data_IF_045282123558
#
_entry.id   IF_045282123558
#
_cell.length_a   1.000
_cell.length_b   1.000
_cell.length_c   1.000
_cell.angle_alpha   90.00
_cell.angle_beta   90.00
_cell.angle_gamma   90.00
#
_symmetry.space_group_name_H-M   'P 1'
#
loop_
_entity.id
_entity.type
_entity.pdbx_description
1 polymer ?
#
# COMPACT_ATOMS: atom_id res chain seq x y z
N UNK A 1 13.56 5.43 7.76
CA UNK A 1 13.33 6.95 7.75
C UNK A 1 13.35 7.96 6.60
N UNK A 2 13.05 8.15 5.93
CA UNK A 2 12.59 8.75 4.73
C UNK A 2 11.47 9.17 4.04
N UNK A 3 10.47 9.80 4.95
CA UNK A 3 9.04 10.50 4.92
C UNK A 3 8.85 11.55 4.11
N UNK A 4 9.56 12.51 4.73
CA UNK A 4 9.78 13.63 3.96
C UNK A 4 11.36 13.94 3.04
N UNK A 5 11.18 12.90 2.05
CA UNK A 5 12.17 12.97 1.42
C UNK A 5 12.38 14.24 0.17
N UNK A 6 11.11 15.15 0.42
CA UNK A 6 11.30 16.11 -0.72
C UNK A 6 11.08 17.75 0.56
N UNK A 7 11.46 17.31 1.63
CA UNK A 7 12.00 18.39 2.64
C UNK A 7 10.52 18.71 3.49
N UNK A 8 10.01 19.31 4.76
CA UNK A 8 8.88 19.52 5.45
C UNK A 8 7.80 20.32 5.05
N UNK A 9 7.87 21.14 4.56
CA UNK A 9 7.54 22.30 3.72
C UNK A 9 7.16 22.69 2.22
N UNK A 10 7.05 21.66 1.57
CA UNK A 10 6.93 21.77 -0.08
C UNK A 10 5.98 22.78 -0.37
N UNK A 11 5.79 23.61 -1.17
CA UNK A 11 5.36 24.53 -1.55
C UNK A 11 3.99 24.20 -2.67
N UNK A 12 4.49 23.10 -3.15
CA UNK A 12 3.96 22.35 -4.37
C UNK A 12 2.92 21.49 -3.71
N UNK A 13 3.55 20.62 -2.38
CA UNK A 13 2.27 19.66 -2.41
C UNK A 13 1.83 20.21 -1.25
N UNK A 14 1.93 21.15 -0.86
CA UNK A 14 0.52 21.80 -0.34
C UNK A 14 -0.58 22.64 -0.70
N UNK A 15 -0.26 22.86 -2.06
CA UNK A 15 -1.14 23.57 -3.01
C UNK A 15 -2.03 22.11 -3.72
N UNK A 16 -0.97 21.49 -4.08
CA UNK A 16 -1.28 20.06 -4.91
C UNK A 16 -2.93 19.48 -3.84
N UNK A 17 -2.77 19.30 -2.24
CA UNK A 17 -3.34 19.30 -1.25
C UNK A 17 -4.77 19.61 -0.89
N UNK A 18 -4.57 21.19 -1.38
CA UNK A 18 -5.67 22.24 -0.98
C UNK A 18 -6.30 22.02 -2.27
N UNK A 19 -6.11 22.14 -3.30
CA UNK A 19 -6.85 21.62 -4.64
C UNK A 19 -8.01 20.35 -4.41
N UNK A 20 -6.89 19.43 -4.07
CA UNK A 20 -8.18 18.17 -4.06
C UNK A 20 -8.99 18.11 -3.05
N UNK A 21 -8.64 19.19 -1.10
CA UNK A 21 -9.92 18.93 -0.82
C UNK A 21 -10.83 20.13 -1.03
N UNK A 22 -10.49 20.67 -2.01
CA UNK A 22 -11.43 21.83 -2.49
C UNK A 22 -12.69 21.16 -3.50
N UNK A 23 -11.80 20.36 -4.24
CA UNK A 23 -12.80 19.45 -4.94
C UNK A 23 -13.76 18.78 -4.78
N UNK A 24 -12.67 17.53 -3.89
CA UNK A 24 -13.61 16.41 -3.10
C UNK A 24 -12.18 15.75 -2.56
N UNK A 25 -12.57 16.25 -1.22
CA UNK A 25 -12.09 15.65 -0.01
C UNK A 25 -12.21 14.56 0.34
N UNK A 26 -13.05 13.71 0.02
CA UNK A 26 -13.43 12.25 -0.13
C UNK A 26 -14.22 11.49 -0.50
N UNK A 27 -14.34 10.28 -0.72
CA UNK A 27 -15.17 9.45 -1.42
C UNK A 27 -14.39 7.83 -1.64
N UNK A 28 -15.54 7.22 -1.01
CA UNK A 28 -14.76 5.89 -0.86
C UNK A 28 -14.41 5.03 -2.47
N UNK A 29 -13.28 3.88 -1.83
CA UNK A 29 -13.09 3.08 -3.75
C UNK A 29 -13.62 2.04 -3.89
N UNK A 30 -14.88 1.61 -2.91
CA UNK A 30 -15.60 0.47 -2.96
C UNK A 30 -16.41 0.23 -4.62
N UNK A 31 -16.68 -0.74 -4.85
CA UNK A 31 -17.54 -1.43 -6.03
C UNK A 31 -17.14 -0.59 -7.13
N UNK A 32 -15.84 -0.51 -7.72
CA UNK A 32 -15.29 0.70 -8.83
C UNK A 32 -15.66 1.68 -8.91
N UNK A 33 -15.90 2.57 -7.87
CA UNK A 33 -15.17 3.53 -7.87
C UNK A 33 -14.13 3.90 -7.58
N UNK A 34 -13.74 5.15 -7.96
CA UNK A 34 -12.33 5.61 -8.01
C UNK A 34 -12.06 7.48 -8.49
N UNK A 35 -11.06 7.68 -8.06
CA UNK A 35 -10.78 9.14 -8.37
C UNK A 35 -9.48 9.79 -8.99
N UNK A 36 -9.94 10.67 -9.71
CA UNK A 36 -8.66 11.04 -10.89
C UNK A 36 -6.88 10.59 -10.41
N UNK A 37 -6.91 11.06 -9.01
CA UNK A 37 -6.14 11.04 -8.45
C UNK A 37 -5.02 9.96 -8.02
N UNK A 38 -6.28 8.82 -7.53
CA UNK A 38 -5.68 7.84 -7.63
C UNK A 38 -5.22 6.59 -8.63
N UNK A 39 -5.91 6.86 -9.68
CA UNK A 39 -5.78 6.28 -11.07
C UNK A 39 -4.60 6.59 -11.82
N UNK A 40 -4.53 8.29 -11.39
CA UNK A 40 -2.85 8.08 -11.89
C UNK A 40 -2.00 7.86 -11.29
N UNK A 41 -1.96 8.27 -9.85
CA UNK A 41 -0.65 7.36 -9.05
C UNK A 41 -0.72 5.91 -9.08
N UNK A 42 -1.68 5.06 -9.89
CA UNK A 42 -1.71 3.88 -9.85
C UNK A 42 -0.70 3.78 -11.08
N UNK A 43 -1.23 4.54 -12.27
CA UNK A 43 0.06 4.15 -13.37
C UNK A 43 0.97 4.76 -13.04
N UNK A 44 1.49 5.97 -12.56
CA UNK A 44 3.09 6.39 -12.40
C UNK A 44 3.82 5.26 -11.32
N UNK A 45 3.07 4.47 -10.16
CA UNK A 45 3.61 3.77 -9.72
C UNK A 45 3.75 2.54 -10.77
N UNK A 46 3.24 1.79 -11.41
CA UNK A 46 3.18 0.91 -12.38
C UNK A 46 4.58 1.04 -13.58
N UNK A 47 4.41 2.17 -13.73
CA UNK A 47 5.61 2.65 -14.70
C UNK A 47 6.96 2.69 -14.05
N UNK A 48 7.22 3.89 -13.06
CA UNK A 48 7.97 3.98 -12.03
C UNK A 48 8.52 2.48 -11.54
N UNK A 49 8.23 1.43 -11.40
CA UNK A 49 8.46 0.07 -10.71
C UNK A 49 8.74 -1.25 -11.73
N UNK A 50 9.75 -0.70 -12.61
CA UNK A 50 10.32 -1.80 -13.69
C UNK A 50 10.84 -3.31 -13.09
N UNK A 51 11.28 -3.19 -11.58
CA UNK A 51 12.31 -4.15 -10.91
C UNK A 51 12.01 -5.84 -11.20
N UNK A 52 10.42 -5.74 -11.43
CA UNK A 52 9.40 -6.88 -11.82
C UNK A 52 8.35 -6.44 -12.56
N UNK A 53 7.48 -7.30 -13.28
CA UNK A 53 6.03 -7.08 -13.48
C UNK A 53 5.53 -6.83 -13.12
N UNK A 54 4.76 -5.89 -12.63
CA UNK A 54 3.60 -5.45 -11.59
C UNK A 54 2.41 -4.61 -12.57
N UNK A 55 1.39 -5.22 -12.07
CA UNK A 55 0.02 -5.14 -12.61
C UNK A 55 -1.06 -4.07 -12.28
N UNK A 56 -1.19 -4.15 -10.70
CA UNK A 56 -2.11 -3.58 -10.10
C UNK A 56 -1.62 -3.06 -9.01
N UNK A 57 -2.51 -1.66 -7.87
CA UNK A 57 -2.05 -0.99 -7.36
C UNK A 57 -3.37 -0.93 -6.24
N UNK A 58 -2.64 -1.72 -4.99
CA UNK A 58 -3.86 -1.44 -3.99
C UNK A 58 -3.67 -0.66 -2.68
N UNK A 59 -4.37 0.59 -2.53
CA UNK A 59 -3.93 1.77 -1.35
C UNK A 59 -3.99 1.33 -0.02
N UNK A 60 -3.44 1.37 0.63
CA UNK A 60 -3.57 1.78 2.38
C UNK A 60 -2.88 2.90 2.98
N UNK A 61 -3.20 3.51 4.08
CA UNK A 61 -3.16 4.56 4.91
C UNK A 61 -1.81 4.27 5.58
N UNK A 62 -1.01 3.08 5.93
CA UNK A 62 0.36 2.51 6.24
C UNK A 62 0.75 1.35 5.74
N UNK A 63 2.26 1.44 6.55
CA UNK A 63 3.54 0.47 5.70
C UNK A 63 2.33 -1.11 6.72
N UNK A 64 2.26 -1.11 7.79
CA UNK A 64 1.84 -2.09 8.65
C UNK A 64 0.50 -2.70 7.91
N UNK A 65 -0.29 -1.90 7.85
CA UNK A 65 -1.66 -1.84 6.85
C UNK A 65 -1.35 -2.65 5.31
N UNK A 66 -0.37 -2.09 4.55
CA UNK A 66 -0.06 -2.83 3.51
C UNK A 66 0.55 -4.40 4.04
N UNK A 67 1.35 -4.81 4.92
CA UNK A 67 1.75 -6.14 5.24
C UNK A 67 0.93 -6.90 5.46
N UNK A 68 -0.14 -6.59 6.41
CA UNK A 68 -1.50 -7.21 6.70
C UNK A 68 -2.28 -7.51 5.38
N UNK A 69 -2.31 -6.35 4.62
CA UNK A 69 -3.29 -6.96 3.27
C UNK A 69 -2.15 -7.63 2.26
N UNK A 70 -1.00 -7.48 2.60
CA UNK A 70 0.14 -8.94 1.87
C UNK A 70 -0.25 -9.73 2.43
N UNK A 71 -0.26 -10.26 3.38
CA UNK A 71 -0.64 -11.56 4.25
C UNK A 71 -1.87 -12.27 4.06
N UNK A 72 -2.89 -11.46 3.80
CA UNK A 72 -4.57 -11.76 3.37
C UNK A 72 -4.56 -11.93 1.96
N UNK A 73 -3.44 -11.61 1.32
CA UNK A 73 -3.42 -12.03 -0.35
C UNK A 73 -2.90 -12.99 -0.55
N UNK A 74 -1.70 -13.53 -0.14
CA UNK A 74 -0.76 -14.61 0.23
C UNK A 74 -1.98 -16.01 0.69
N UNK A 75 -2.26 -15.68 1.18
CA UNK A 75 -3.60 -16.40 2.00
C UNK A 75 -4.57 -17.42 1.26
N UNK A 76 -5.47 -15.80 0.44
CA UNK A 76 -6.01 -16.37 -0.42
C UNK A 76 -5.95 -16.87 -1.62
N UNK A 77 -4.45 -16.26 -2.44
CA UNK A 77 -3.86 -17.12 -3.28
C UNK A 77 -3.62 -18.59 -3.27
N UNK A 78 -2.89 -18.91 -2.15
CA UNK A 78 -3.18 -20.43 -1.92
C UNK A 78 -4.09 -21.27 -1.73
N UNK A 79 -5.30 -20.33 -1.04
CA UNK A 79 -6.75 -20.96 -0.68
C UNK A 79 -7.33 -21.34 -1.90
N UNK A 80 -7.50 -20.34 -3.07
CA UNK A 80 -7.30 -20.34 -4.40
C UNK A 80 -6.72 -21.22 -5.17
N UNK A 81 -5.86 -22.24 -5.14
CA UNK A 81 -4.87 -22.62 -5.28
C UNK A 81 -5.43 -24.32 -4.77
N UNK A 82 -6.31 -24.39 -3.91
CA UNK A 82 -6.21 -25.97 -3.02
C UNK A 82 -5.29 -26.01 -2.28
N UNK A 83 -4.56 -24.97 -1.79
CA UNK A 83 -3.41 -25.55 -0.69
C UNK A 83 -3.61 -24.67 0.84
N UNK A 84 -4.34 -25.19 1.24
CA UNK A 84 -5.26 -24.62 2.85
C UNK A 84 -4.47 -24.43 3.86
N UNK A 85 -3.65 -25.47 3.80
CA UNK A 85 -2.12 -25.66 5.07
C UNK A 85 -1.17 -25.06 4.86
N UNK A 86 -0.87 -23.97 3.63
CA UNK A 86 0.27 -22.74 3.25
C UNK A 86 -0.32 -21.55 3.56
N UNK A 87 0.60 -21.46 5.03
CA UNK A 87 0.15 -19.99 5.56
C UNK A 87 0.70 -20.03 6.29
N UNK A 88 2.42 -20.36 6.73
CA UNK A 88 3.52 -20.04 7.34
C UNK A 88 4.02 -18.73 6.52
N UNK A 89 4.36 -17.72 7.18
CA UNK A 89 5.49 -16.76 6.65
C UNK A 89 6.88 -16.89 7.43
N UNK A 90 7.80 -16.60 7.00
CA UNK A 90 9.18 -16.65 7.33
C UNK A 90 9.96 -15.28 6.83
N UNK A 91 9.86 -14.34 8.57
CA UNK A 91 10.26 -13.50 8.88
C UNK A 91 11.85 -13.58 9.05
N UNK A 92 13.09 -12.23 9.25
CA UNK A 92 14.34 -12.63 9.54
C UNK A 92 14.04 -11.82 10.96
N UNK A 93 15.36 -12.13 11.72
CA UNK A 93 15.46 -11.19 13.11
C UNK A 93 16.45 -9.78 12.39
N UNK A 94 15.85 -9.17 13.52
CA UNK A 94 16.49 -7.53 13.57
C UNK A 94 15.48 -7.04 12.34
N UNK A 95 14.39 -7.72 11.62
CA UNK A 95 13.39 -6.98 11.01
C UNK A 95 12.11 -5.64 11.28
N UNK A 96 12.02 -4.94 10.42
CA UNK A 96 10.69 -4.38 10.64
C UNK A 96 9.75 -4.02 9.38
N UNK A 97 8.60 -4.86 9.78
CA UNK A 97 7.21 -5.09 9.29
C UNK A 97 5.95 -3.99 9.56
N UNK A 98 6.06 -3.73 10.50
CA UNK A 98 4.89 -2.77 11.38
C UNK A 98 4.34 -3.09 12.74
N UNK A 99 3.35 -2.45 13.03
CA UNK A 99 3.07 -2.53 14.43
C UNK A 99 1.27 -3.23 14.32
N UNK A 100 0.55 -3.53 13.09
CA UNK A 100 -0.22 -4.30 13.39
C UNK A 100 -0.03 -5.52 13.73
N UNK A 101 -1.38 -6.59 14.33
CA UNK A 101 -0.82 -7.64 14.77
C UNK A 101 -0.32 -8.69 13.79
N UNK A 102 -0.48 -8.88 12.81
CA UNK A 102 0.07 -9.67 11.74
C UNK A 102 1.88 -9.11 11.29
N UNK A 103 1.58 -7.51 11.19
CA UNK A 103 2.80 -6.73 10.69
C UNK A 103 4.11 -6.97 11.92
N UNK A 104 3.17 -6.56 13.16
CA UNK A 104 3.74 -6.98 14.58
C UNK A 104 4.93 -8.36 15.08
N UNK A 105 3.55 -9.47 14.74
CA UNK A 105 4.72 -11.16 14.35
C UNK A 105 4.96 -11.22 13.83
N UNK A 106 5.64 -10.35 12.47
CA UNK A 106 6.31 -10.49 11.34
C UNK A 106 7.64 -9.69 11.32
N UNK A 107 7.57 -8.50 12.64
CA UNK A 107 8.72 -8.06 13.63
C UNK A 107 9.41 -8.59 14.18
N UNK A 108 10.83 -8.38 14.13
CA UNK A 108 11.36 -9.03 15.26
C UNK A 108 12.78 -9.15 14.96
#
# INVERSE_FOLDING_TARGET
MLTSCAGGNEPRLVEAAMKQLNTLPFYHSFWNRTTKPSLDLAKDLLEMFTANKMEKAFFTNGGSDANDTQVKLVWYYYNALGKPEKKKFIARNKSYHGSTLISASLSG
#
